data_IF_308839128894
#
_entry.id   IF_308839128894
#
_cell.length_a   1.000
_cell.length_b   1.000
_cell.length_c   1.000
_cell.angle_alpha   90.00
_cell.angle_beta   90.00
_cell.angle_gamma   90.00
#
_symmetry.space_group_name_H-M   'P 1'
#
loop_
_entity.id
_entity.type
_entity.pdbx_description
1 polymer ?
#
# COMPACT_ATOMS: atom_id res chain seq x y z
N UNK A 1 -16.16 6.39 0.84
CA UNK A 1 -14.95 5.95 1.06
C UNK A 1 -14.45 5.45 0.39
N UNK A 2 -13.04 5.50 -0.48
CA UNK A 2 -12.24 4.74 -1.46
C UNK A 2 -11.26 3.98 -0.84
N UNK A 3 -12.33 2.46 -0.58
CA UNK A 3 -11.32 1.54 0.17
C UNK A 3 -10.23 0.69 -0.97
N UNK A 4 -9.42 1.09 -0.72
CA UNK A 4 -8.15 0.25 -1.29
C UNK A 4 -8.72 -1.43 -1.59
N UNK A 5 -9.39 -1.85 -0.61
CA UNK A 5 -9.92 -3.07 -1.00
C UNK A 5 -11.56 -3.37 -2.27
N UNK A 6 -11.65 -2.49 -2.53
CA UNK A 6 -12.84 -2.46 -3.05
C UNK A 6 -12.33 -3.22 -4.81
N UNK A 7 -12.75 -4.28 -4.68
CA UNK A 7 -12.46 -4.48 -6.37
C UNK A 7 -13.04 -3.80 -7.36
N UNK A 8 -13.52 -3.00 -7.77
CA UNK A 8 -13.88 -2.26 -8.62
C UNK A 8 -12.89 -1.10 -9.36
N UNK A 9 -11.95 -0.76 -8.03
CA UNK A 9 -11.24 0.29 -7.98
C UNK A 9 -10.43 0.20 -9.28
N UNK A 10 -10.43 0.75 -10.39
CA UNK A 10 -8.91 1.06 -11.59
C UNK A 10 -7.65 1.00 -11.02
N UNK A 11 -6.53 1.33 -12.13
CA UNK A 11 -5.25 1.56 -11.18
C UNK A 11 -5.29 3.22 -11.19
N UNK A 12 -5.92 3.74 -11.83
CA UNK A 12 -6.15 5.59 -11.71
C UNK A 12 -6.48 5.73 -10.51
N UNK A 13 -7.87 5.13 -10.05
CA UNK A 13 -8.23 4.80 -8.49
C UNK A 13 -7.29 4.88 -6.98
N UNK A 14 -6.58 3.85 -7.68
CA UNK A 14 -5.73 3.14 -6.62
C UNK A 14 -4.66 4.63 -6.16
N UNK A 15 -4.22 4.86 -7.74
CA UNK A 15 -3.15 6.07 -7.54
C UNK A 15 -3.70 7.25 -6.93
N UNK A 16 -4.97 7.71 -6.96
CA UNK A 16 -5.33 9.09 -6.19
C UNK A 16 -5.30 9.04 -5.01
N UNK A 17 -6.11 7.55 -4.98
CA UNK A 17 -5.72 7.24 -3.14
C UNK A 17 -4.74 7.32 -2.05
N UNK A 18 -3.55 6.56 -3.07
CA UNK A 18 -2.45 6.89 -2.57
C UNK A 18 -1.96 8.06 -2.36
N UNK A 19 -2.07 9.10 -3.33
CA UNK A 19 -1.38 10.42 -3.33
C UNK A 19 -2.50 11.54 -2.41
N UNK A 20 -3.74 11.12 -2.20
CA UNK A 20 -4.03 11.99 -0.84
C UNK A 20 -3.51 11.29 -0.21
N UNK A 21 -3.34 9.87 0.47
CA UNK A 21 -2.91 9.72 1.59
C UNK A 21 -1.45 10.16 2.12
N UNK A 22 -0.61 10.29 1.23
CA UNK A 22 0.16 10.86 1.52
C UNK A 22 0.16 12.82 1.29
N UNK A 23 -0.32 13.03 0.83
CA UNK A 23 -0.79 14.30 1.23
C UNK A 23 -1.01 14.69 2.41
N UNK A 24 -2.00 13.83 2.84
CA UNK A 24 -2.40 14.18 4.48
C UNK A 24 -1.93 13.89 5.45
N UNK A 25 -1.13 12.34 5.18
CA UNK A 25 -0.12 11.70 5.88
C UNK A 25 0.36 11.98 7.13
N UNK A 26 0.87 13.40 7.55
CA UNK A 26 1.46 13.95 8.37
C UNK A 26 -0.12 14.38 9.37
N UNK A 27 -1.09 14.09 8.62
CA UNK A 27 -2.60 14.96 9.75
C UNK A 27 -3.23 13.01 10.17
N UNK A 28 -2.53 12.45 9.15
CA UNK A 28 -3.71 11.27 9.59
C UNK A 28 -3.02 9.97 11.00
N UNK A 29 -1.81 10.62 10.94
CA UNK A 29 -1.71 9.82 12.32
C UNK A 29 -1.19 8.35 12.15
N UNK A 30 -0.81 8.33 10.93
CA UNK A 30 -0.69 6.87 10.82
C UNK A 30 0.41 5.88 11.12
N UNK A 31 -0.24 4.62 12.07
CA UNK A 31 0.74 3.59 12.89
C UNK A 31 1.25 2.99 11.81
N UNK A 32 2.36 2.17 12.50
CA UNK A 32 2.74 0.73 11.72
C UNK A 32 1.72 -0.27 11.13
N UNK A 33 1.20 -0.30 12.28
CA UNK A 33 0.08 -1.78 11.96
C UNK A 33 -0.99 -0.94 10.39
N UNK A 34 -1.52 0.26 10.32
CA UNK A 34 -2.46 0.57 9.14
C UNK A 34 -1.45 0.38 7.94
N UNK A 35 -0.44 0.94 8.03
CA UNK A 35 0.91 1.16 7.08
C UNK A 35 0.78 -0.47 6.21
N UNK A 36 1.45 -1.25 7.20
CA UNK A 36 1.14 -3.09 7.14
C UNK A 36 0.03 -3.39 6.29
N UNK A 37 -1.14 -3.16 6.74
CA UNK A 37 -2.28 -3.20 6.20
C UNK A 37 -2.24 -2.50 4.85
N UNK A 38 -2.08 -1.23 4.48
CA UNK A 38 -2.16 -1.11 3.43
C UNK A 38 -1.06 -1.64 2.41
N UNK A 39 0.20 -1.95 2.75
CA UNK A 39 0.46 -2.53 1.76
C UNK A 39 0.09 -3.74 1.46
N UNK A 40 -0.31 -4.61 2.02
CA UNK A 40 -0.72 -5.90 2.42
C UNK A 40 -2.08 -5.81 0.83
N UNK A 41 -3.31 -4.80 1.34
CA UNK A 41 -4.35 -4.25 0.51
C UNK A 41 -3.93 -4.10 -0.91
N UNK A 42 -3.28 -3.53 -1.02
CA UNK A 42 -2.83 -2.73 -2.55
C UNK A 42 -1.69 -3.98 -3.16
N UNK A 43 -1.17 -4.83 -2.64
CA UNK A 43 -0.40 -6.29 -2.78
C UNK A 43 -1.32 -6.73 -3.74
N UNK A 44 -2.39 -7.25 -2.93
CA UNK A 44 -3.79 -7.99 -3.35
C UNK A 44 -4.46 -7.44 -4.26
N UNK A 45 -4.75 -6.39 -4.42
CA UNK A 45 -5.51 -5.99 -5.38
C UNK A 45 -5.22 -5.93 -6.57
N UNK A 46 -6.49 -7.07 -7.53
CA UNK A 46 -6.03 -7.25 -8.68
C UNK A 46 -5.61 -6.01 -9.53
N UNK A 47 -5.95 -4.96 -10.00
CA UNK A 47 -5.60 -3.61 -10.66
C UNK A 47 -4.18 -3.32 -10.01
N UNK A 48 -4.06 -3.26 -8.98
CA UNK A 48 -2.43 -2.47 -8.83
C UNK A 48 -1.03 -3.37 -9.84
N UNK A 49 -0.63 -2.51 -10.34
CA UNK A 49 0.48 -2.95 -11.18
C UNK A 49 1.99 -2.75 -9.91
N UNK A 50 2.78 -3.34 -10.12
CA UNK A 50 3.96 -3.46 -9.38
C UNK A 50 4.79 -2.48 -8.95
N UNK A 51 4.66 -1.50 -9.85
CA UNK A 51 5.41 -0.29 -10.13
C UNK A 51 4.91 0.68 -8.87
N UNK A 52 3.46 0.71 -8.96
CA UNK A 52 2.60 1.48 -7.84
C UNK A 52 2.97 0.71 -6.06
N UNK A 53 3.02 -0.61 -6.11
CA UNK A 53 3.36 -1.13 -4.66
C UNK A 53 4.91 -0.59 -4.46
N UNK A 54 5.82 -1.13 -5.20
CA UNK A 54 7.10 -0.89 -4.76
C UNK A 54 7.12 1.03 -3.91
N UNK A 55 6.67 1.98 -4.90
CA UNK A 55 6.58 3.21 -5.11
C UNK A 55 5.97 3.80 -3.67
N UNK A 56 5.07 3.15 -3.19
CA UNK A 56 4.22 2.91 -1.78
C UNK A 56 5.11 2.61 -0.84
N UNK A 57 5.49 1.40 -1.11
CA UNK A 57 6.37 0.71 -0.12
C UNK A 57 7.57 1.96 0.27
N UNK A 58 8.40 2.43 -0.82
CA UNK A 58 9.77 3.11 -0.56
C UNK A 58 9.26 4.29 0.15
N UNK A 59 7.85 5.40 -0.08
CA UNK A 59 7.15 5.99 0.59
C UNK A 59 7.24 6.20 1.55
N UNK A 60 6.57 4.81 2.59
CA UNK A 60 6.73 4.26 3.64
C UNK A 60 8.28 4.34 4.54
N UNK A 61 9.05 3.71 3.88
CA UNK A 61 10.29 3.30 4.02
C UNK A 61 10.92 4.78 3.88
N UNK A 62 11.08 5.67 3.76
CA UNK A 62 11.22 7.38 3.38
C UNK A 62 10.96 7.60 4.52
N UNK A 63 9.51 7.65 5.53
CA UNK A 63 8.67 8.21 6.59
C UNK A 63 9.06 7.30 8.07
N UNK A 64 9.50 6.10 7.61
CA UNK A 64 9.70 5.24 8.65
C UNK A 64 10.80 4.36 8.56
N UNK A 65 12.25 4.15 8.29
CA UNK A 65 12.56 3.62 7.92
C UNK A 65 13.04 2.30 8.68
N UNK A 66 13.25 2.64 10.28
CA UNK A 66 13.15 1.64 11.12
C UNK A 66 12.40 0.30 10.69
N UNK A 67 11.11 0.66 10.26
CA UNK A 67 10.31 -0.10 9.97
C UNK A 67 10.48 -1.08 8.13
N UNK A 68 11.64 -0.74 7.46
CA UNK A 68 11.78 -1.28 5.98
C UNK A 68 11.69 -2.59 6.06
N UNK A 69 12.40 -3.27 6.87
CA UNK A 69 12.15 -4.77 6.29
C UNK A 69 10.50 -5.52 7.28
N UNK A 70 9.81 -4.78 7.41
CA UNK A 70 8.28 -5.22 7.74
C UNK A 70 7.51 -4.22 7.01
N UNK A 71 8.00 -3.92 6.15
CA UNK A 71 7.08 -3.19 4.77
C UNK A 71 7.51 -4.09 3.81
N UNK A 72 8.87 -4.33 3.51
CA UNK A 72 8.80 -5.42 2.36
C UNK A 72 8.53 -7.27 2.88
N UNK A 73 8.39 -7.27 3.56
CA UNK A 73 8.00 -8.37 4.00
C UNK A 73 5.98 -8.50 4.50
N UNK A 74 5.85 -7.17 4.16
CA UNK A 74 4.22 -7.10 4.16
C UNK A 74 4.20 -7.52 2.82
N UNK A 75 4.63 -6.81 1.85
CA UNK A 75 4.57 -6.32 0.19
C UNK A 75 4.73 -7.94 -0.23
N UNK A 76 5.56 -8.59 0.07
CA UNK A 76 6.09 -9.61 -0.10
C UNK A 76 4.94 -10.76 0.12
N UNK A 77 4.40 -11.14 1.11
CA UNK A 77 2.82 -11.83 1.82
C UNK A 77 2.09 -11.28 1.07
N UNK A 78 1.75 -9.91 0.23
CA UNK A 78 0.46 -9.86 -0.26
C UNK A 78 0.78 -10.45 -1.79
N UNK A 79 1.68 -10.12 -2.19
CA UNK A 79 2.22 -10.65 -3.47
C UNK A 79 2.03 -12.00 -3.86
N UNK A 80 2.80 -12.94 -2.61
CA UNK A 80 2.51 -14.30 -2.57
C UNK A 80 0.75 -14.98 -2.00
N UNK A 81 0.61 -14.10 -1.89
CA UNK A 81 -0.83 -14.46 -1.65
C UNK A 81 -1.91 -14.35 -2.75
N UNK A 82 -1.41 -13.17 -3.64
CA UNK A 82 -1.85 -12.94 -4.75
C UNK A 82 -2.12 -13.61 -5.87
N UNK A 83 -0.55 -14.12 -6.13
CA UNK A 83 -0.37 -15.06 -7.16
C UNK A 83 -1.05 -16.80 -6.93
N UNK A 84 -1.43 -17.00 -5.62
CA UNK A 84 -2.22 -17.89 -4.93
C UNK A 84 -3.23 -18.40 -5.47
N UNK A 85 -4.01 -17.61 -5.83
CA UNK A 85 -5.55 -17.23 -6.39
C UNK A 85 -6.10 -17.15 -7.70
#
# INVERSE_FOLDING_TARGET
MMVLDSSASTLEDLQEVLDKLFTEYDKLEINKLQIKNILIALSLHKNAQKDIIIETQKKFEEKLPEFAMEFERSVKKGLDARGRR
#
